data_IF_679374049807
#
_entry.id   IF_679374049807
#
_cell.length_a   1.000
_cell.length_b   1.000
_cell.length_c   1.000
_cell.angle_alpha   90.00
_cell.angle_beta   90.00
_cell.angle_gamma   90.00
#
_symmetry.space_group_name_H-M   'P 1'
#
loop_
_entity.id
_entity.type
_entity.pdbx_description
1 polymer ?
#
# COMPACT_ATOMS: atom_id res chain seq x y z
N UNK A 1 -13.91 -3.90 9.69
CA UNK A 1 -13.36 -2.67 8.28
C UNK A 1 -12.38 -3.32 7.36
N UNK A 2 -12.55 -3.37 6.84
CA UNK A 2 -11.88 -4.51 5.54
C UNK A 2 -10.10 -3.83 5.61
N UNK A 3 -9.38 -4.47 5.54
CA UNK A 3 -7.85 -3.65 5.60
C UNK A 3 -7.89 -2.52 4.06
N UNK A 4 -7.57 -1.39 4.61
CA UNK A 4 -6.96 -0.56 4.36
C UNK A 4 -5.99 -0.45 3.29
N UNK A 5 -5.76 0.01 1.78
CA UNK A 5 -4.88 0.12 1.31
C UNK A 5 -3.44 0.80 1.51
N UNK A 6 -2.38 0.77 1.16
CA UNK A 6 -0.95 1.26 1.45
C UNK A 6 -0.86 2.69 0.52
N UNK A 7 0.39 3.38 0.33
CA UNK A 7 0.62 4.84 -0.19
C UNK A 7 1.24 3.95 -1.59
N UNK A 8 1.18 4.95 -2.40
CA UNK A 8 1.60 5.09 -3.59
C UNK A 8 2.65 6.29 -3.64
N UNK A 9 3.78 6.10 -4.11
CA UNK A 9 5.02 6.81 -4.69
C UNK A 9 5.51 6.76 -6.42
N UNK A 10 4.97 8.03 -6.91
CA UNK A 10 5.56 8.04 -8.27
C UNK A 10 6.37 9.48 -8.73
N UNK A 11 7.58 9.72 -9.26
CA UNK A 11 7.97 10.05 -9.73
C UNK A 11 8.84 9.83 -11.59
N UNK A 12 8.89 11.13 -11.89
CA UNK A 12 9.12 11.75 -14.13
C UNK A 12 10.52 12.74 -13.23
N UNK A 13 11.33 12.28 -14.24
CA UNK A 13 13.00 13.15 -14.44
C UNK A 13 13.35 13.30 -16.00
N UNK A 14 12.86 14.27 -16.27
CA UNK A 14 12.88 14.28 -17.54
C UNK A 14 14.57 15.36 -17.76
N UNK A 15 15.21 15.49 -19.16
CA UNK A 15 16.31 16.23 -19.56
C UNK A 15 15.45 17.46 -20.02
N UNK A 16 14.38 17.58 -20.72
CA UNK A 16 13.60 18.44 -21.15
C UNK A 16 12.77 19.22 -20.44
N UNK A 17 12.18 20.21 -20.77
CA UNK A 17 10.91 20.71 -20.64
C UNK A 17 9.79 20.01 -20.68
N UNK A 18 9.09 19.60 -19.96
CA UNK A 18 7.47 19.17 -20.81
C UNK A 18 6.34 19.13 -19.59
N UNK A 19 5.52 18.50 -19.97
CA UNK A 19 4.10 18.49 -18.97
C UNK A 19 4.41 17.05 -18.03
N UNK A 20 5.26 17.18 -17.21
CA UNK A 20 5.71 16.52 -15.99
C UNK A 20 4.23 16.15 -15.03
N UNK A 21 3.67 17.02 -14.74
CA UNK A 21 2.56 16.93 -13.96
C UNK A 21 1.60 16.34 -14.74
N UNK A 22 1.00 15.97 -15.62
CA UNK A 22 0.28 15.20 -16.50
C UNK A 22 0.53 14.06 -16.22
N UNK A 23 2.04 13.85 -16.52
CA UNK A 23 3.11 12.26 -16.57
C UNK A 23 2.39 11.94 -14.99
N UNK A 24 2.89 12.36 -13.73
CA UNK A 24 2.72 11.77 -12.65
C UNK A 24 1.20 12.05 -12.07
N UNK A 25 0.03 12.71 -12.98
CA UNK A 25 -1.20 12.46 -12.50
C UNK A 25 -1.49 11.06 -13.16
N UNK A 26 -1.52 10.68 -14.35
CA UNK A 26 -1.33 9.66 -15.03
C UNK A 26 -0.89 8.49 -14.25
N UNK A 27 0.32 8.28 -13.65
CA UNK A 27 0.75 7.63 -12.86
C UNK A 27 0.56 7.30 -11.57
N UNK A 28 0.13 8.30 -10.88
CA UNK A 28 -0.29 8.42 -9.93
C UNK A 28 -2.10 7.71 -9.79
N UNK A 29 -3.09 8.15 -11.19
CA UNK A 29 -4.18 7.73 -11.09
C UNK A 29 -3.84 6.05 -11.07
N UNK A 30 -2.89 5.66 -12.11
CA UNK A 30 -2.55 4.39 -12.50
C UNK A 30 -2.44 3.69 -10.57
N UNK A 31 -1.95 4.55 -9.65
CA UNK A 31 -1.52 3.92 -8.64
C UNK A 31 -2.79 4.23 -7.36
N UNK A 32 -3.76 4.56 -7.82
CA UNK A 32 -5.31 4.75 -6.93
C UNK A 32 -5.94 4.04 -6.17
N UNK A 33 -5.62 2.51 -6.30
CA UNK A 33 -5.56 1.29 -5.83
C UNK A 33 -5.04 1.57 -4.47
N UNK A 34 -3.79 2.21 -4.49
CA UNK A 34 -3.42 2.31 -3.24
C UNK A 34 -3.26 3.10 -1.95
N UNK A 35 -3.99 4.26 -2.55
CA UNK A 35 -4.16 5.10 -1.70
C UNK A 35 -5.62 6.35 -1.94
N UNK A 36 -6.38 6.67 -1.31
CA UNK A 36 -7.72 7.26 -1.93
C UNK A 36 -7.87 8.10 -0.99
N UNK A 37 -7.36 8.46 0.16
CA UNK A 37 -7.47 9.37 1.04
C UNK A 37 -6.96 10.79 0.33
N UNK A 38 -5.85 11.03 0.06
CA UNK A 38 -5.43 12.64 -0.10
C UNK A 38 -4.22 11.76 -1.74
N UNK A 39 -3.94 13.26 -2.06
CA UNK A 39 -3.04 12.94 -3.31
C UNK A 39 -2.53 14.02 -3.20
N UNK A 40 -0.92 14.65 -4.16
CA UNK A 40 -0.60 15.51 -4.12
C UNK A 40 0.65 15.13 -5.31
N UNK A 41 1.26 16.43 -5.80
CA UNK A 41 2.79 16.55 -6.94
C UNK A 41 3.21 17.81 -7.07
N UNK A 42 4.24 17.40 -6.57
CA UNK A 42 5.24 19.08 -6.67
C UNK A 42 5.99 19.08 -7.83
N UNK A 43 6.41 19.80 -8.59
CA UNK A 43 6.62 19.93 -9.99
C UNK A 43 8.13 20.67 -9.78
N UNK A 44 9.49 20.19 -10.22
CA UNK A 44 10.19 21.34 -10.49
C UNK A 44 10.57 22.04 -11.82
N UNK A 45 10.60 23.11 -11.92
CA UNK A 45 10.82 23.72 -13.03
C UNK A 45 12.47 24.66 -12.53
N UNK A 46 13.38 24.15 -13.13
CA UNK A 46 14.75 24.76 -13.05
C UNK A 46 15.18 24.64 -11.42
N UNK A 47 14.39 24.49 -10.27
CA UNK A 47 15.06 24.93 -9.04
C UNK A 47 13.72 25.26 -8.58
N UNK A 48 12.66 26.03 -9.52
CA UNK A 48 11.57 26.55 -9.16
C UNK A 48 9.91 25.68 -8.56
N UNK A 49 9.99 25.22 -7.45
CA UNK A 49 8.74 23.79 -7.11
C UNK A 49 7.57 24.80 -6.96
N UNK A 50 6.68 23.92 -7.59
CA UNK A 50 5.13 24.17 -7.62
C UNK A 50 4.69 23.13 -7.14
N UNK A 51 3.54 23.11 -6.50
CA UNK A 51 3.10 22.17 -5.93
C UNK A 51 1.71 22.04 -5.58
N UNK A 52 0.79 21.10 -5.48
CA UNK A 52 -0.71 21.23 -5.63
C UNK A 52 -1.01 20.12 -4.64
N UNK A 53 -1.92 19.61 -3.29
CA UNK A 53 -1.89 18.58 -2.99
C UNK A 53 -3.35 18.88 -1.72
N UNK A 54 -3.96 18.03 -1.65
CA UNK A 54 -5.51 17.66 -0.80
C UNK A 54 -5.96 16.38 -0.52
N UNK A 55 -6.87 16.43 0.39
CA UNK A 55 -8.06 15.65 0.30
C UNK A 55 -8.51 15.04 -0.71
N UNK A 56 -8.61 13.89 -1.30
CA UNK A 56 -9.71 13.19 -2.45
C UNK A 56 -9.02 12.37 -3.27
N UNK A 57 -9.66 11.96 -4.24
CA UNK A 57 -9.01 11.12 -4.93
C UNK A 57 -8.07 12.03 -5.99
N UNK A 58 -7.54 11.02 -6.82
CA UNK A 58 -6.74 12.23 -7.93
C UNK A 58 -7.32 12.83 -9.01
N UNK A 59 -8.68 12.06 -8.98
CA UNK A 59 -9.50 12.75 -10.68
C UNK A 59 -10.57 14.01 -9.75
N UNK A 60 -10.19 14.35 -8.41
CA UNK A 60 -11.10 14.82 -7.77
C UNK A 60 -10.08 16.32 -7.14
N UNK A 61 -8.88 15.50 -7.26
CA UNK A 61 -8.14 16.98 -6.71
C UNK A 61 -7.16 17.65 -7.77
N UNK A 62 -7.28 17.15 -9.09
CA UNK A 62 -6.31 17.42 -10.02
C UNK A 62 -7.49 17.59 -10.98
N UNK A 63 -8.33 19.24 -11.02
CA UNK A 63 -8.86 19.58 -12.27
C UNK A 63 -7.70 20.16 -13.58
N UNK A 64 -8.23 20.10 -14.78
CA UNK A 64 -7.16 20.78 -15.70
C UNK A 64 -6.98 22.23 -15.34
N UNK A 65 -7.26 22.82 -14.54
CA UNK A 65 -6.98 24.35 -14.57
C UNK A 65 -5.66 24.17 -13.04
N UNK A 66 -5.92 22.92 -11.72
CA UNK A 66 -4.96 22.87 -10.90
C UNK A 66 -3.99 22.13 -11.65
N UNK A 67 -3.67 21.22 -12.54
CA UNK A 67 -2.71 20.98 -13.96
C UNK A 67 -2.06 21.59 -14.47
N UNK A 68 -2.62 22.78 -14.94
CA UNK A 68 -2.30 23.88 -15.51
C UNK A 68 -1.18 24.65 -14.62
N UNK A 69 -1.76 25.33 -13.57
CA UNK A 69 -1.16 26.05 -12.62
C UNK A 69 0.08 25.49 -12.14
N UNK A 70 0.34 23.95 -11.99
CA UNK A 70 1.31 22.94 -12.04
C UNK A 70 2.41 23.30 -12.87
N UNK A 71 1.88 24.30 -14.11
CA UNK A 71 3.64 24.31 -15.29
C UNK A 71 4.04 23.10 -15.55
N UNK A 72 4.90 23.20 -16.64
CA UNK A 72 5.47 22.62 -17.11
C UNK A 72 7.19 22.24 -16.00
N UNK A 73 7.75 21.13 -16.10
CA UNK A 73 8.95 21.52 -15.63
C UNK A 73 9.75 20.24 -15.54
N UNK A 74 11.18 19.92 -15.93
CA UNK A 74 12.07 18.73 -15.71
C UNK A 74 11.82 17.59 -14.55
N UNK A 75 10.91 17.55 -13.53
CA UNK A 75 11.03 16.74 -12.75
C UNK A 75 9.59 17.11 -11.91
N UNK A 76 8.81 15.70 -11.42
CA UNK A 76 8.03 16.15 -10.62
C UNK A 76 7.64 14.23 -9.82
N UNK A 77 7.50 14.76 -8.46
CA UNK A 77 6.70 13.84 -7.47
C UNK A 77 5.62 13.77 -6.98
N UNK A 78 5.00 12.82 -7.31
CA UNK A 78 3.47 12.55 -7.25
C UNK A 78 3.45 11.41 -5.63
N UNK A 79 2.37 11.56 -4.98
CA UNK A 79 1.66 10.59 -3.49
C UNK A 79 0.15 10.52 -3.68
N UNK A 80 -0.16 9.61 -3.89
CA UNK A 80 -1.51 9.14 -3.16
C UNK A 80 -1.28 7.98 -2.05
N UNK A 81 -2.01 8.80 -1.11
CA UNK A 81 -1.82 8.31 0.36
C UNK A 81 -3.55 7.78 0.87
N UNK A 82 -2.55 6.65 1.53
CA UNK A 82 -3.76 6.01 2.65
C UNK A 82 -3.05 6.57 4.29
N UNK A 83 -3.72 6.91 4.90
CA UNK A 83 -3.44 7.26 6.64
C UNK A 83 -3.05 5.47 7.26
N UNK A 84 -1.78 5.06 7.83
CA UNK A 84 -1.12 4.50 8.49
C UNK A 84 -1.43 5.04 9.51
N UNK A 85 -0.39 6.24 9.79
CA UNK A 85 0.42 7.18 10.36
C UNK A 85 -0.08 8.67 10.51
N UNK A 86 -0.45 8.90 11.64
CA UNK A 86 -1.12 10.72 11.50
C UNK A 86 -2.58 10.74 10.93
N UNK A 87 -3.21 11.41 11.06
CA UNK A 87 -4.76 11.68 11.20
C UNK A 87 -4.98 12.26 9.86
N UNK A 88 -5.82 11.51 8.95
CA UNK A 88 -6.52 12.34 7.56
C UNK A 88 -6.75 13.56 7.38
N UNK A 89 -5.93 14.61 7.21
CA UNK A 89 -5.80 15.90 7.36
C UNK A 89 -4.67 16.46 6.03
N UNK A 90 -4.38 17.83 5.75
CA UNK A 90 -4.33 18.52 4.64
C UNK A 90 -2.75 18.48 4.75
N UNK A 91 -2.98 18.54 6.16
CA UNK A 91 -1.22 18.55 6.55
C UNK A 91 -0.14 17.29 6.30
N UNK A 92 -0.71 16.05 6.62
CA UNK A 92 -0.52 14.93 6.20
C UNK A 92 0.18 14.37 4.29
N UNK A 93 -0.67 15.45 3.78
CA UNK A 93 -0.29 15.14 2.24
C UNK A 93 0.79 15.22 2.44
N UNK A 94 1.05 14.65 1.20
CA UNK A 94 2.49 14.23 0.48
C UNK A 94 2.17 14.77 -1.09
N UNK A 95 3.29 15.32 -1.80
CA UNK A 95 5.07 15.42 -0.57
C UNK A 95 4.87 16.14 0.05
N UNK A 96 6.23 16.32 0.91
CA UNK A 96 6.39 17.15 1.94
C UNK A 96 7.94 18.00 1.80
N UNK A 97 7.13 19.25 1.55
CA UNK A 97 8.46 20.09 0.66
C UNK A 97 9.34 20.40 2.05
N UNK A 98 10.38 20.87 1.84
CA UNK A 98 11.42 21.22 2.42
C UNK A 98 12.26 22.22 1.94
N UNK A 99 12.37 23.18 2.77
CA UNK A 99 13.19 24.66 2.31
C UNK A 99 14.33 24.17 2.74
N UNK A 100 16.11 24.44 3.07
CA UNK A 100 16.96 24.66 4.00
C UNK A 100 17.78 25.39 3.37
N UNK A 101 18.83 25.50 4.07
CA UNK A 101 19.77 26.26 3.75
C UNK A 101 20.85 26.02 2.22
N UNK A 102 21.00 24.83 2.03
CA UNK A 102 21.65 23.88 0.98
C UNK A 102 20.64 24.10 -0.51
N UNK A 103 18.82 24.75 -0.37
CA UNK A 103 18.09 24.36 -1.36
C UNK A 103 16.58 24.09 -1.00
N UNK A 104 15.86 23.77 -1.53
CA UNK A 104 14.53 22.64 -2.03
C UNK A 104 14.79 21.36 -1.92
N UNK A 105 13.67 20.39 -1.35
CA UNK A 105 13.49 19.29 -2.12
C UNK A 105 12.31 18.94 -1.09
N UNK A 106 11.30 17.80 -2.22
CA UNK A 106 10.43 17.22 -2.35
C UNK A 106 10.25 16.03 -1.90
N UNK A 107 9.77 15.51 -0.67
CA UNK A 107 10.14 14.08 -0.55
C UNK A 107 8.39 12.97 -0.29
N UNK A 108 8.15 12.08 -1.37
CA UNK A 108 7.11 11.07 -1.24
C UNK A 108 7.73 9.77 -0.72
N UNK A 109 7.01 8.88 0.26
CA UNK A 109 7.07 7.93 1.41
C UNK A 109 5.97 6.96 1.45
N UNK A 110 6.39 5.68 1.08
CA UNK A 110 5.63 4.61 1.22
C UNK A 110 6.12 3.91 2.18
N UNK A 111 5.30 3.76 3.24
CA UNK A 111 5.83 2.77 4.15
C UNK A 111 5.55 2.81 5.46
N UNK A 112 6.31 2.94 6.73
CA UNK A 112 5.74 3.01 8.03
C UNK A 112 7.73 2.96 8.83
N UNK A 113 7.69 3.70 9.39
CA UNK A 113 8.84 3.92 10.18
C UNK A 113 8.44 3.47 11.55
N UNK A 114 9.38 2.33 11.92
CA UNK A 114 9.08 1.34 13.27
C UNK A 114 9.70 2.46 14.15
N UNK A 115 11.06 3.06 14.26
CA UNK A 115 11.58 4.28 14.80
C UNK A 115 10.98 5.51 14.81
N UNK A 116 9.91 6.07 14.02
CA UNK A 116 9.71 7.24 13.53
C UNK A 116 9.48 8.04 15.20
N UNK A 117 9.10 7.66 16.32
CA UNK A 117 8.40 8.14 17.56
C UNK A 117 9.73 8.55 18.15
N UNK A 118 10.47 7.94 18.52
CA UNK A 118 11.84 8.26 18.77
C UNK A 118 12.90 8.76 18.30
N UNK A 119 13.15 8.62 16.85
CA UNK A 119 13.61 9.59 16.27
C UNK A 119 12.55 11.02 15.99
N UNK A 120 11.93 11.24 15.87
CA UNK A 120 10.68 12.08 16.02
C UNK A 120 11.23 13.56 18.09
N UNK A 121 11.15 12.73 18.76
CA UNK A 121 11.29 13.08 20.27
C UNK A 121 12.94 13.50 19.94
N UNK A 122 13.97 12.59 19.25
CA UNK A 122 15.25 13.61 19.65
C UNK A 122 15.09 14.80 18.78
N UNK A 123 14.65 14.88 17.57
CA UNK A 123 14.67 15.77 16.47
C UNK A 123 13.69 17.04 17.73
N UNK A 124 12.90 17.00 18.38
CA UNK A 124 12.14 17.77 19.25
C UNK A 124 12.89 18.48 20.60
N UNK A 125 13.58 17.21 20.64
CA UNK A 125 14.75 17.87 22.18
C UNK A 125 15.78 19.03 21.52
N UNK A 126 16.14 18.81 20.21
CA UNK A 126 17.15 19.57 18.90
C UNK A 126 16.49 20.58 18.89
N UNK A 127 15.28 21.03 18.57
CA UNK A 127 14.48 22.13 18.45
C UNK A 127 13.94 22.58 17.03
N UNK A 128 13.60 20.71 16.52
CA UNK A 128 12.73 20.70 15.34
C UNK A 128 11.41 20.79 15.69
N UNK A 129 10.91 22.18 15.02
CA UNK A 129 9.03 22.58 14.99
C UNK A 129 8.43 21.88 13.69
N UNK A 130 7.56 20.52 14.20
CA UNK A 130 6.78 19.70 13.18
C UNK A 130 5.00 20.29 12.82
N UNK A 131 5.33 20.01 11.70
CA UNK A 131 3.87 21.10 11.09
C UNK A 131 2.91 19.72 10.86
N UNK A 132 3.54 18.16 11.14
CA UNK A 132 2.69 17.31 10.37
C UNK A 132 2.69 16.29 11.36
N UNK A 133 1.81 14.93 11.71
CA UNK A 133 1.81 13.79 12.30
C UNK A 133 2.45 12.98 11.83
N UNK A 134 2.81 13.24 10.63
CA UNK A 134 3.39 12.04 9.77
C UNK A 134 4.81 11.49 9.67
N UNK A 135 4.86 10.33 9.66
CA UNK A 135 6.79 9.72 10.06
C UNK A 135 7.41 10.38 8.91
N UNK A 136 6.73 10.61 7.53
CA UNK A 136 7.42 10.95 6.62
C UNK A 136 8.36 12.52 6.64
N UNK A 137 7.66 13.62 7.72
CA UNK A 137 8.49 14.79 7.86
C UNK A 137 9.63 14.44 8.99
N UNK A 138 9.16 13.48 9.73
CA UNK A 138 10.94 12.99 10.65
C UNK A 138 11.80 12.55 9.37
N UNK A 139 11.70 11.61 8.05
CA UNK A 139 12.37 11.40 7.60
C UNK A 139 12.98 12.41 6.80
N UNK A 140 12.22 13.32 6.19
CA UNK A 140 12.74 14.65 5.72
C UNK A 140 13.71 15.46 6.73
N UNK A 141 13.45 15.72 8.31
CA UNK A 141 14.41 16.10 9.36
C UNK A 141 15.64 15.54 8.99
N UNK A 142 15.71 14.58 9.73
CA UNK A 142 16.97 13.49 9.41
C UNK A 142 17.86 13.36 8.33
N UNK A 143 17.18 13.93 6.60
CA UNK A 143 17.98 13.67 5.97
C UNK A 143 18.05 15.27 5.56
N UNK A 144 17.26 16.14 5.98
CA UNK A 144 18.43 17.87 6.24
C UNK A 144 19.21 18.08 6.69
N UNK A 145 19.07 17.08 8.03
CA UNK A 145 20.17 17.41 9.29
C UNK A 145 21.20 16.53 8.44
N UNK A 146 21.35 15.58 7.81
CA UNK A 146 22.55 14.67 7.41
C UNK A 146 23.14 16.12 6.03
N UNK A 147 22.01 16.63 4.77
CA UNK A 147 22.41 17.14 4.23
C UNK A 147 23.51 18.23 4.80
N UNK A 148 23.74 19.06 5.62
CA UNK A 148 23.95 20.21 6.01
C UNK A 148 25.38 19.68 6.11
N UNK A 149 25.64 18.69 6.75
CA UNK A 149 26.78 18.28 6.71
C UNK A 149 27.59 17.25 5.60
N UNK A 150 26.71 17.11 4.37
CA UNK A 150 27.31 16.31 3.73
C UNK A 150 27.44 16.75 2.15
N UNK A 151 28.59 16.40 1.48
CA UNK A 151 28.52 16.97 -0.05
C UNK A 151 27.55 16.82 -0.94
N UNK A 152 26.32 15.78 -1.22
CA UNK A 152 25.84 15.62 -2.14
C UNK A 152 24.93 15.55 -1.21
N UNK A 153 23.30 15.43 -1.86
CA UNK A 153 22.18 14.89 -1.02
C UNK A 153 21.84 13.18 -1.10
N UNK A 154 22.80 12.85 -2.18
CA UNK A 154 22.66 11.02 -2.16
C UNK A 154 23.20 10.69 -1.13
N UNK A 155 24.65 11.70 -0.43
CA UNK A 155 25.40 11.24 0.82
C UNK A 155 24.22 11.23 1.84
N UNK A 156 23.51 12.35 1.89
CA UNK A 156 22.61 12.73 3.11
C UNK A 156 21.68 11.57 2.99
N UNK A 157 21.13 11.34 2.26
CA UNK A 157 20.07 9.62 1.77
C UNK A 157 20.62 8.37 2.57
N UNK A 158 21.76 8.16 2.40
CA UNK A 158 23.11 7.12 2.18
C UNK A 158 23.46 7.09 4.13
N UNK A 159 23.37 8.18 4.57
CA UNK A 159 23.57 8.46 5.71
C UNK A 159 22.51 8.19 6.77
N UNK A 160 21.11 9.18 6.24
CA UNK A 160 19.81 9.02 7.06
C UNK A 160 19.50 7.69 7.13
N UNK A 161 19.63 7.04 6.18
CA UNK A 161 19.38 5.64 6.11
C UNK A 161 20.08 4.59 6.86
N UNK A 162 21.36 4.99 7.87
CA UNK A 162 21.79 4.46 9.03
C UNK A 162 21.04 4.44 10.14
N UNK A 163 19.66 5.76 10.24
CA UNK A 163 19.43 5.98 11.61
C UNK A 163 17.60 5.60 11.42
N UNK A 164 17.17 5.45 10.28
CA UNK A 164 15.77 4.77 9.75
C UNK A 164 15.54 3.34 9.98
N UNK A 165 14.64 3.12 10.70
CA UNK A 165 13.76 1.69 10.74
C UNK A 165 12.80 1.29 10.17
N UNK A 166 12.26 0.48 10.20
CA UNK A 166 11.23 0.35 9.40
C UNK A 166 10.84 -0.20 7.96
N UNK A 167 9.73 0.29 7.07
CA UNK A 167 9.64 0.13 5.81
C UNK A 167 9.68 1.51 5.43
N UNK A 168 10.17 1.52 4.17
CA UNK A 168 10.33 3.00 3.06
C UNK A 168 10.57 3.02 1.40
N UNK A 169 10.10 3.04 1.07
CA UNK A 169 10.22 2.93 -0.42
C UNK A 169 10.35 4.56 -0.37
N UNK A 170 11.06 5.72 -0.71
CA UNK A 170 11.39 6.78 -0.96
C UNK A 170 11.73 7.23 -2.28
N UNK A 171 10.61 8.45 -2.90
CA UNK A 171 11.48 9.37 -3.81
C UNK A 171 11.70 10.66 -3.50
N UNK A 172 13.32 11.32 -3.84
CA UNK A 172 12.94 12.76 -3.31
C UNK A 172 13.93 13.35 -4.46
N UNK A 173 12.93 14.89 -4.84
CA UNK A 173 13.32 14.93 -5.46
C UNK A 173 13.92 16.53 -4.99
N UNK A 174 15.60 17.05 -5.67
CA UNK A 174 16.25 17.99 -5.38
C UNK A 174 16.37 19.37 -6.48
N UNK A 175 16.46 20.34 -7.00
CA UNK A 175 16.73 20.86 -7.57
C UNK A 175 17.11 20.45 -8.88
N UNK A 176 17.86 19.65 -8.74
CA UNK A 176 18.87 18.95 -10.13
C UNK A 176 19.01 17.80 -10.08
N UNK A 177 18.40 16.54 -9.18
CA UNK A 177 18.19 15.08 -9.06
C UNK A 177 16.96 14.67 -8.75
N UNK A 178 16.82 13.50 -9.13
CA UNK A 178 15.56 12.87 -8.33
C UNK A 178 16.16 11.69 -7.82
N UNK A 179 15.90 11.16 -6.74
CA UNK A 179 16.50 9.52 -5.74
C UNK A 179 15.68 9.03 -5.36
N UNK A 180 16.14 7.95 -5.94
CA UNK A 180 14.92 6.83 -5.68
C UNK A 180 15.74 5.79 -4.16
N UNK A 181 14.65 5.72 -3.12
CA UNK A 181 15.68 4.85 -2.11
C UNK A 181 14.93 3.94 -1.48
N UNK A 182 15.24 2.45 -1.50
CA UNK A 182 14.31 1.46 -0.92
C UNK A 182 15.03 1.29 0.61
N UNK A 183 14.42 0.65 1.69
CA UNK A 183 14.87 0.35 2.45
C UNK A 183 15.60 -1.05 2.90
N UNK A 184 16.55 -1.52 3.37
CA UNK A 184 17.58 -2.42 3.45
C UNK A 184 16.70 -4.07 3.34
N UNK A 185 15.25 -4.25 3.85
CA UNK A 185 14.81 -5.10 3.88
C UNK A 185 14.02 -5.18 2.85
N UNK A 186 13.29 -4.07 1.85
CA UNK A 186 12.85 -3.89 0.48
C UNK A 186 11.30 -3.96 0.77
N UNK A 187 10.90 -3.86 2.27
CA UNK A 187 9.43 -4.23 2.29
C UNK A 187 8.50 -4.18 1.42
N UNK A 188 8.25 -2.38 0.98
CA UNK A 188 7.55 -1.94 0.12
C UNK A 188 8.32 -2.00 -1.26
N UNK A 189 7.33 -1.98 -2.45
CA UNK A 189 7.88 -2.21 -4.00
C UNK A 189 8.70 -0.60 -3.90
N UNK A 190 9.57 -1.11 -5.39
CA UNK A 190 9.97 0.51 -5.71
C UNK A 190 10.13 -0.11 -7.45
N UNK A 191 10.01 0.65 -8.36
CA UNK A 191 10.46 0.10 -9.36
C UNK A 191 11.01 1.06 -10.72
N UNK A 192 11.52 1.54 -11.10
CA UNK A 192 11.56 2.21 -12.53
C UNK A 192 11.64 1.68 -13.79
N UNK A 193 11.61 2.51 -14.65
CA UNK A 193 11.59 2.53 -16.33
C UNK A 193 11.90 4.06 -17.04
N UNK A 194 12.00 3.64 -18.03
CA UNK A 194 12.38 5.05 -18.94
C UNK A 194 11.35 5.09 -20.10
N UNK A 195 10.75 6.48 -20.59
CA UNK A 195 10.13 6.28 -21.36
C UNK A 195 10.88 6.16 -22.67
N UNK A 196 10.51 6.37 -23.86
CA UNK A 196 10.94 6.51 -25.63
C UNK A 196 11.48 7.46 -26.03
N UNK A 197 11.73 8.99 -25.04
CA UNK A 197 11.95 10.04 -25.24
C UNK A 197 13.63 10.54 -24.35
N UNK A 198 13.76 9.36 -23.64
CA UNK A 198 14.87 9.38 -22.51
C UNK A 198 14.08 9.47 -21.48
N UNK A 199 12.84 10.00 -21.31
CA UNK A 199 12.34 10.24 -19.41
C UNK A 199 12.43 9.26 -18.76
N UNK A 200 13.17 9.45 -17.39
CA UNK A 200 13.21 8.05 -16.23
C UNK A 200 11.83 8.27 -15.43
N UNK A 201 10.98 7.24 -15.34
CA UNK A 201 10.33 7.29 -14.48
C UNK A 201 10.24 6.03 -12.89
N UNK A 202 9.74 6.51 -12.23
CA UNK A 202 9.95 6.03 -10.73
C UNK A 202 8.76 5.35 -10.08
N UNK A 203 8.17 4.50 -9.81
CA UNK A 203 7.19 3.84 -9.16
C UNK A 203 7.14 2.80 -8.07
N UNK A 204 5.89 3.06 -7.22
CA UNK A 204 5.70 1.99 -6.49
C UNK A 204 5.67 0.24 -7.22
N UNK A 205 4.36 0.25 -8.48
CA UNK A 205 4.23 -0.76 -8.94
C UNK A 205 4.68 -0.32 -10.45
N UNK A 206 4.67 -1.38 -11.43
CA UNK A 206 5.03 -1.73 -12.54
C UNK A 206 3.79 -1.37 -13.41
N UNK A 207 3.28 -1.58 -12.87
CA UNK A 207 1.72 -1.08 -13.98
C UNK A 207 1.72 0.72 -13.96
N UNK A 208 2.29 1.34 -13.33
CA UNK A 208 1.65 2.79 -13.18
C UNK A 208 3.05 3.02 -14.08
N UNK A 209 4.43 2.09 -14.29
CA UNK A 209 5.11 2.93 -15.37
C UNK A 209 4.36 2.15 -16.83
N UNK A 210 3.69 1.13 -17.04
CA UNK A 210 2.90 0.78 -18.59
C UNK A 210 2.03 2.30 -18.54
N UNK A 211 1.19 2.42 -17.53
CA UNK A 211 -0.04 3.57 -18.02
C UNK A 211 0.63 4.89 -18.18
N UNK A 212 2.19 4.96 -18.14
CA UNK A 212 2.59 6.40 -18.74
C UNK A 212 3.55 6.37 -20.14
N UNK A 213 3.37 4.74 -20.72
CA UNK A 213 4.09 4.09 -21.67
C UNK A 213 5.75 4.47 -21.35
N UNK A 214 6.01 4.12 -20.04
CA UNK A 214 7.71 3.96 -19.87
C UNK A 214 7.71 2.21 -19.97
N UNK A 215 9.10 2.01 -20.18
CA UNK A 215 9.36 0.32 -20.19
C UNK A 215 9.72 -0.18 -19.09
N UNK A 216 9.79 -0.91 -18.33
CA UNK A 216 9.95 -1.59 -17.09
C UNK A 216 11.29 -1.68 -17.37
N UNK A 217 12.62 -1.17 -16.55
CA UNK A 217 14.14 -1.39 -16.71
C UNK A 217 14.04 -2.72 -15.54
N UNK A 218 14.07 -2.27 -14.01
CA UNK A 218 14.07 -3.12 -13.08
C UNK A 218 13.37 -2.69 -11.81
N UNK A 219 13.29 -3.26 -10.60
CA UNK A 219 12.56 -3.17 -9.45
C UNK A 219 14.71 -2.49 -8.71
N UNK A 220 13.46 -1.30 -7.63
CA UNK A 220 14.98 -1.19 -6.93
C UNK A 220 15.37 -1.99 -5.79
N UNK A 221 16.64 -2.22 -5.76
CA UNK A 221 16.98 -3.36 -4.63
C UNK A 221 16.94 -2.95 -3.20
N UNK A 222 16.33 -3.91 -2.15
CA UNK A 222 16.74 -3.49 -1.07
C UNK A 222 17.94 -2.77 -0.49
N UNK A 223 17.84 -1.75 0.03
CA UNK A 223 19.16 -0.90 0.13
C UNK A 223 19.81 -0.32 -0.78
N UNK A 224 19.34 -0.28 -1.97
CA UNK A 224 19.37 0.50 -3.13
C UNK A 224 19.28 2.31 -2.88
N UNK A 225 20.09 2.98 -3.45
CA UNK A 225 20.05 4.59 -3.44
C UNK A 225 20.19 4.50 -5.59
N UNK A 226 19.25 5.00 -5.72
CA UNK A 226 19.36 5.16 -7.10
C UNK A 226 19.30 6.75 -7.43
N UNK A 227 20.11 7.59 -8.04
CA UNK A 227 20.25 8.89 -8.01
C UNK A 227 20.23 9.32 -9.50
N UNK A 228 19.05 9.67 -10.20
CA UNK A 228 18.59 10.04 -11.43
C UNK A 228 19.48 11.52 -11.56
N UNK A 229 19.65 11.77 -12.74
CA UNK A 229 20.57 12.96 -12.91
C UNK A 229 20.33 13.63 -14.65
N UNK A 230 20.93 14.42 -15.08
CA UNK A 230 21.35 15.10 -16.65
C UNK A 230 22.19 13.94 -17.09
N UNK A 231 22.86 13.33 -16.39
CA UNK A 231 24.25 12.29 -16.42
C UNK A 231 23.56 10.97 -16.46
N UNK A 232 22.87 10.47 -16.39
CA UNK A 232 21.51 9.38 -16.53
C UNK A 232 21.80 8.90 -14.74
N UNK A 233 21.40 7.34 -14.74
CA UNK A 233 21.49 7.07 -13.22
C UNK A 233 22.18 6.12 -12.68
N UNK A 234 22.89 6.69 -11.48
CA UNK A 234 23.70 6.11 -10.99
C UNK A 234 22.92 5.36 -9.36
N UNK A 235 23.89 3.80 -9.40
CA UNK A 235 23.38 2.97 -8.80
C UNK A 235 24.08 3.04 -7.27
N UNK A 236 23.94 3.08 -6.02
CA UNK A 236 25.10 3.06 -4.99
C UNK A 236 23.98 2.29 -4.36
N UNK A 237 25.20 1.31 -3.58
CA UNK A 237 24.41 -0.23 -2.90
C UNK A 237 25.42 -0.08 -1.38
N UNK A 238 25.35 0.87 -1.07
CA UNK A 238 26.75 0.87 0.39
C UNK A 238 25.17 0.39 1.42
N UNK A 239 24.24 0.27 1.35
CA UNK A 239 22.91 -0.76 2.07
C UNK A 239 22.18 -1.91 1.77
N UNK A 240 23.11 -1.94 0.32
CA UNK A 240 22.37 -3.57 -0.27
C UNK A 240 23.31 -5.04 0.77
N UNK A 241 22.55 -5.56 0.63
CA UNK A 241 23.17 -7.15 1.31
C UNK A 241 23.44 -7.09 3.09
N UNK A 242 23.03 -6.00 3.44
CA UNK A 242 22.63 -5.75 4.81
C UNK A 242 22.24 -6.48 6.00
N UNK A 243 20.72 -6.71 5.07
CA UNK A 243 19.71 -7.22 5.47
C UNK A 243 19.50 -8.59 4.36
N UNK A 244 18.39 -9.69 4.90
CA UNK A 244 18.10 -10.43 4.06
C UNK A 244 16.64 -9.98 3.35
N UNK A 245 16.50 -9.81 2.53
CA UNK A 245 14.86 -9.39 2.05
C UNK A 245 13.55 -9.70 2.72
N UNK A 246 12.77 -9.16 2.50
CA UNK A 246 11.58 -9.16 3.46
C UNK A 246 10.23 -8.04 3.15
N UNK A 247 10.39 -8.54 1.91
CA UNK A 247 9.06 -7.49 0.66
C UNK A 247 8.42 -8.32 1.57
N UNK A 248 7.27 -7.50 1.94
CA UNK A 248 5.76 -7.68 2.20
C UNK A 248 4.71 -8.93 1.13
N UNK A 249 4.65 -9.96 2.21
CA UNK A 249 3.43 -11.27 1.30
C UNK A 249 2.25 -10.23 0.93
N UNK A 250 1.61 -9.39 1.88
CA UNK A 250 0.34 -8.98 1.38
C UNK A 250 0.63 -7.99 0.17
N UNK A 251 1.34 -7.99 -0.27
CA UNK A 251 1.79 -7.00 -1.29
C UNK A 251 0.87 -7.99 -2.63
N UNK A 252 1.51 -9.12 -2.38
CA UNK A 252 1.03 -10.28 -3.59
C UNK A 252 -0.75 -10.63 -3.24
N UNK A 253 -0.70 -10.48 -2.40
CA UNK A 253 -1.90 -11.38 -1.71
C UNK A 253 -3.09 -10.09 -2.19
N UNK A 254 -2.65 -8.95 -1.85
CA UNK A 254 -3.99 -8.06 -1.50
C UNK A 254 -3.40 -6.71 -2.84
N UNK A 255 -2.55 -5.94 -1.96
CA UNK A 255 -2.27 -4.63 -2.37
C UNK A 255 -1.43 -4.05 -4.33
N UNK A 256 -1.20 -4.72 -4.41
CA UNK A 256 -0.66 -4.72 -5.72
C UNK A 256 -1.89 -5.19 -6.66
N UNK A 257 -1.35 -4.44 -7.70
CA UNK A 257 -2.37 -4.39 -8.99
C UNK A 257 -2.06 -6.14 -9.74
N UNK A 258 -2.86 -6.92 -9.93
CA UNK A 258 -3.09 -8.08 -10.51
C UNK A 258 -1.87 -8.13 -11.78
N UNK A 259 -1.68 -6.94 -12.34
CA UNK A 259 -0.85 -6.33 -13.93
C UNK A 259 0.58 -6.26 -13.15
N UNK A 260 0.80 -5.94 -12.11
CA UNK A 260 1.99 -5.56 -11.84
C UNK A 260 3.13 -7.16 -11.20
N UNK A 261 4.34 -6.70 -11.51
CA UNK A 261 5.94 -7.47 -11.00
C UNK A 261 6.53 -6.71 -10.26
N UNK A 262 6.83 -7.43 -9.04
CA UNK A 262 7.22 -7.29 -7.91
C UNK A 262 8.30 -8.26 -7.69
N UNK A 263 9.71 -7.45 -7.69
CA UNK A 263 11.09 -8.37 -7.35
C UNK A 263 11.03 -9.96 -8.37
N UNK A 264 10.46 -9.32 -9.51
CA UNK A 264 10.53 -10.33 -10.24
C UNK A 264 9.29 -11.53 -10.34
N UNK A 265 8.56 -11.39 -9.59
CA UNK A 265 7.34 -12.03 -9.28
C UNK A 265 6.36 -11.67 -9.84
N UNK A 266 5.21 -12.08 -10.33
CA UNK A 266 4.11 -11.43 -11.13
C UNK A 266 2.67 -11.59 -9.70
N UNK A 267 2.26 -10.46 -9.82
CA UNK A 267 1.06 -10.95 -8.90
C UNK A 267 -0.22 -11.76 -9.04
N UNK A 268 -0.18 -11.35 -10.55
CA UNK A 268 -1.49 -12.38 -10.85
C UNK A 268 -1.22 -14.01 -10.67
N UNK A 269 -0.03 -13.99 -11.12
CA UNK A 269 0.51 -15.91 -10.90
C UNK A 269 0.29 -16.41 -9.30
N UNK A 270 0.81 -15.69 -8.24
CA UNK A 270 0.62 -15.28 -7.04
C UNK A 270 -0.27 -15.83 -6.59
N UNK A 271 -1.16 -15.28 -7.01
CA UNK A 271 -2.91 -14.92 -6.43
C UNK A 271 -3.61 -16.65 -6.76
N UNK A 272 -3.36 -16.99 -8.25
CA UNK A 272 -4.07 -17.69 -9.11
C UNK A 272 -3.18 -18.94 -8.21
N UNK A 273 -2.01 -19.09 -7.49
CA UNK A 273 -1.09 -19.69 -6.87
C UNK A 273 -1.69 -20.27 -5.89
N UNK A 274 -2.24 -19.24 -4.81
CA UNK A 274 -2.73 -19.14 -3.61
C UNK A 274 -4.57 -19.97 -3.94
N UNK A 275 -4.70 -19.63 -5.09
CA UNK A 275 -6.06 -20.57 -4.93
C UNK A 275 -6.01 -22.06 -5.16
N UNK A 276 -4.84 -22.08 -6.25
CA UNK A 276 -4.61 -23.71 -6.19
C UNK A 276 -4.15 -24.45 -4.99
N UNK A 277 -3.95 -23.84 -4.05
CA UNK A 277 -3.19 -24.53 -2.57
C UNK A 277 -4.74 -24.54 -1.91
N UNK A 278 -5.60 -23.37 -1.83
CA UNK A 278 -6.59 -23.65 -1.21
C UNK A 278 -7.35 -24.86 -1.54
N UNK A 279 -7.40 -25.50 -2.97
CA UNK A 279 -8.09 -25.87 -3.26
C UNK A 279 -7.51 -27.88 -2.80
N UNK A 280 -6.57 -27.29 -3.05
CA UNK A 280 -5.53 -28.96 -2.58
C UNK A 280 -5.95 -29.02 -0.81
N UNK A 281 -5.77 -28.10 -0.13
CA UNK A 281 -5.34 -28.26 1.84
C UNK A 281 -7.09 -28.26 1.62
N UNK A 282 -8.39 -27.76 1.15
CA UNK A 282 -9.10 -27.32 1.56
C UNK A 282 -10.72 -27.37 0.31
N UNK A 283 -10.26 -28.25 0.00
CA UNK A 283 -11.14 -28.96 -1.03
C UNK A 283 -13.04 -29.09 -0.59
N UNK A 284 -13.83 -28.89 -1.35
CA UNK A 284 -15.50 -28.60 -1.08
C UNK A 284 -15.88 -29.32 -2.06
N UNK A 285 -17.26 -29.74 -1.93
CA UNK A 285 -18.22 -30.65 -2.75
C UNK A 285 -19.32 -29.16 -3.34
N UNK A 286 -19.07 -28.55 -4.08
CA UNK A 286 -19.88 -27.69 -4.40
C UNK A 286 -19.83 -27.42 -5.83
N UNK A 287 -20.95 -26.51 -6.48
CA UNK A 287 -21.34 -26.39 -7.81
C UNK A 287 -20.92 -25.41 -8.46
N UNK A 288 -20.53 -24.42 -8.10
CA UNK A 288 -19.69 -22.91 -8.33
C UNK A 288 -18.45 -22.31 -7.77
N UNK A 289 -17.21 -21.94 -8.38
CA UNK A 289 -16.42 -21.25 -7.51
C UNK A 289 -16.54 -19.65 -7.99
N UNK A 290 -16.76 -18.77 -6.86
CA UNK A 290 -16.61 -17.34 -7.11
C UNK A 290 -15.94 -16.99 -6.70
N UNK A 291 -15.69 -15.23 -6.84
CA UNK A 291 -14.62 -14.43 -6.51
C UNK A 291 -15.08 -12.92 -5.63
N UNK A 292 -14.72 -13.05 -4.69
CA UNK A 292 -15.00 -11.72 -3.95
C UNK A 292 -14.35 -10.14 -4.89
N UNK A 293 -14.75 -9.40 -5.65
CA UNK A 293 -14.11 -8.52 -6.20
C UNK A 293 -13.55 -7.42 -5.38
N UNK A 294 -12.20 -7.13 -5.81
CA UNK A 294 -11.39 -7.41 -6.95
C UNK A 294 -10.26 -8.40 -6.69
N UNK A 295 -9.79 -8.84 -5.16
CA UNK A 295 -8.83 -9.27 -4.69
C UNK A 295 -8.82 -10.99 -4.70
N UNK A 296 -9.92 -11.04 -4.65
CA UNK A 296 -10.45 -12.52 -4.85
C UNK A 296 -10.64 -13.51 -6.20
N UNK A 297 -10.55 -12.61 -7.39
CA UNK A 297 -10.76 -13.12 -8.63
C UNK A 297 -9.74 -14.11 -9.06
N UNK A 298 -8.84 -14.45 -9.00
CA UNK A 298 -7.31 -14.75 -9.02
C UNK A 298 -7.17 -15.77 -8.80
N UNK A 299 -7.51 -15.66 -7.30
CA UNK A 299 -7.44 -16.81 -6.74
C UNK A 299 -8.67 -17.66 -6.93
N UNK A 300 -9.70 -17.28 -6.92
CA UNK A 300 -11.02 -17.83 -7.49
C UNK A 300 -10.88 -19.03 -8.82
N UNK A 301 -9.97 -18.45 -9.81
CA UNK A 301 -9.78 -18.98 -10.83
C UNK A 301 -8.36 -20.40 -10.72
N UNK A 302 -7.73 -19.55 -9.97
CA UNK A 302 -6.68 -20.86 -9.24
C UNK A 302 -7.34 -21.72 -8.85
N UNK A 303 -8.39 -21.88 -7.65
CA UNK A 303 -8.85 -22.86 -6.95
C UNK A 303 -10.30 -23.48 -7.91
N UNK A 304 -10.62 -22.84 -8.90
CA UNK A 304 -11.57 -23.45 -10.04
C UNK A 304 -10.56 -24.42 -10.83
N UNK A 305 -9.49 -24.11 -11.26
CA UNK A 305 -8.59 -24.94 -12.06
C UNK A 305 -8.00 -26.06 -11.14
N UNK A 306 -7.98 -26.11 -10.34
CA UNK A 306 -7.15 -26.96 -9.26
C UNK A 306 -7.94 -28.39 -8.82
N UNK A 307 -9.31 -27.37 -8.53
CA UNK A 307 -10.71 -28.47 -8.05
C UNK A 307 -11.91 -28.80 -9.34
N UNK A 308 -11.39 -28.80 -10.53
CA UNK A 308 -12.66 -28.69 -11.26
C UNK A 308 -13.87 -28.23 -11.20
N UNK A 309 -14.06 -27.65 -10.11
CA UNK A 309 -15.54 -26.51 -10.38
C UNK A 309 -15.81 -25.61 -10.93
N UNK A 310 -16.60 -25.65 -11.38
CA UNK A 310 -16.69 -24.11 -12.65
C UNK A 310 -16.14 -22.86 -11.84
N UNK A 311 -15.77 -21.87 -12.63
CA UNK A 311 -15.47 -20.36 -12.68
C UNK A 311 -16.87 -19.83 -12.45
N UNK A 312 -17.56 -18.55 -11.78
CA UNK A 312 -18.42 -18.02 -12.45
C UNK A 312 -17.95 -16.94 -11.54
N UNK A 313 -18.98 -15.62 -12.70
CA UNK A 313 -19.05 -14.23 -11.57
C UNK A 313 -20.58 -14.32 -10.75
N UNK A 314 -20.12 -14.31 -9.63
CA UNK A 314 -21.28 -14.40 -8.45
C UNK A 314 -21.67 -12.71 -8.03
N UNK A 315 -20.41 -12.38 -7.99
CA UNK A 315 -20.04 -10.61 -7.37
C UNK A 315 -20.00 -9.81 -8.62
N UNK A 316 -20.56 -8.61 -7.97
CA UNK A 316 -20.38 -7.53 -9.54
C UNK A 316 -19.97 -5.94 -8.10
N UNK A 317 -19.23 -5.87 -8.54
CA UNK A 317 -18.49 -4.65 -7.85
C UNK A 317 -18.80 -3.53 -8.73
N UNK A 318 -20.17 -2.15 -8.26
CA UNK A 318 -20.16 -0.92 -8.33
C UNK A 318 -18.94 -0.55 -8.90
N UNK A 319 -18.35 0.38 -9.87
CA UNK A 319 -17.65 1.00 -10.34
C UNK A 319 -17.50 2.24 -9.78
N UNK A 320 -18.76 2.76 -10.42
CA UNK A 320 -18.85 4.20 -9.83
C UNK A 320 -18.99 4.15 -8.39
N UNK A 321 -19.38 3.97 -7.59
CA UNK A 321 -19.04 4.10 -5.96
C UNK A 321 -17.67 4.28 -5.86
N UNK A 322 -17.56 5.61 -5.32
CA UNK A 322 -16.02 5.44 -4.57
C UNK A 322 -16.32 5.81 -3.05
N UNK A 323 -15.16 5.66 -2.10
CA UNK A 323 -14.82 5.36 -0.92
C UNK A 323 -15.61 7.01 -0.60
N UNK A 324 -15.66 7.72 -0.96
CA UNK A 324 -15.99 9.43 -0.47
C UNK A 324 -17.62 9.51 -0.55
N UNK A 325 -18.47 8.32 -0.99
CA UNK A 325 -19.79 8.65 -0.61
C UNK A 325 -20.24 8.62 0.52
N UNK A 326 -20.38 9.88 1.28
CA UNK A 326 -20.74 10.52 2.43
C UNK A 326 -22.24 10.11 2.67
N UNK A 327 -22.75 9.22 3.41
CA UNK A 327 -24.05 8.86 3.70
C UNK A 327 -24.36 9.70 4.76
N UNK A 328 -25.60 9.83 5.17
CA UNK A 328 -25.91 11.26 6.20
C UNK A 328 -26.25 10.72 7.77
N UNK A 329 -26.50 9.93 8.02
CA UNK A 329 -26.46 9.05 8.93
C UNK A 329 -25.72 7.78 9.92
N UNK A 330 -26.01 7.31 11.12
CA UNK A 330 -24.88 6.08 11.87
C UNK A 330 -25.40 5.01 10.81
N UNK A 331 -27.06 4.65 10.57
CA UNK A 331 -27.57 3.30 10.38
C UNK A 331 -27.28 3.00 8.81
N UNK A 332 -26.57 4.12 8.28
CA UNK A 332 -26.32 3.92 6.65
C UNK A 332 -25.04 3.30 6.38
N UNK A 333 -23.52 2.90 7.29
CA UNK A 333 -22.98 2.22 7.53
C UNK A 333 -22.87 0.69 6.91
N UNK A 334 -24.36 0.23 6.87
CA UNK A 334 -25.09 -1.25 6.20
C UNK A 334 -25.26 -1.54 5.06
N UNK A 335 -25.57 0.21 4.84
CA UNK A 335 -25.75 -0.20 3.18
C UNK A 335 -25.00 0.01 1.98
N UNK A 336 -23.75 0.65 2.75
CA UNK A 336 -22.68 0.76 1.77
C UNK A 336 -22.05 -0.71 1.40
N UNK A 337 -22.15 -1.42 2.24
CA UNK A 337 -21.71 -2.78 1.08
C UNK A 337 -22.61 -3.19 -0.15
N UNK A 338 -23.72 -3.52 0.46
CA UNK A 338 -25.03 -3.32 -0.77
C UNK A 338 -25.14 -2.56 -1.69
N UNK A 339 -24.57 -1.57 -1.85
CA UNK A 339 -24.65 -0.56 -3.08
C UNK A 339 -23.24 -1.39 -3.37
N UNK A 340 -22.18 -1.76 -3.40
CA UNK A 340 -20.88 -1.71 -3.44
C UNK A 340 -20.66 -3.11 -4.05
N UNK A 341 -21.27 -4.03 -3.50
CA UNK A 341 -21.61 -5.40 -4.10
C UNK A 341 -22.99 -5.85 -4.49
N UNK A 342 -22.39 -6.37 -5.68
CA UNK A 342 -24.10 -6.73 -6.03
C UNK A 342 -23.96 -8.23 -6.85
N UNK A 343 -25.34 -9.57 -5.60
CA UNK A 343 -25.10 -10.68 -6.18
C UNK A 343 -25.95 -11.22 -7.36
N UNK A 344 -25.17 -11.58 -8.33
CA UNK A 344 -25.76 -12.45 -9.88
C UNK A 344 -26.31 -13.38 -9.45
N UNK A 345 -28.20 -13.21 -8.70
CA UNK A 345 -28.84 -14.50 -8.34
C UNK A 345 -28.98 -15.41 -9.64
N UNK A 346 -28.79 -15.69 -10.44
CA UNK A 346 -28.97 -16.44 -11.25
C UNK A 346 -27.38 -17.42 -11.15
N UNK A 347 -26.32 -16.51 -10.89
CA UNK A 347 -25.44 -17.50 -10.67
C UNK A 347 -25.17 -18.45 -9.54
N UNK A 348 -25.94 -17.86 -8.28
CA UNK A 348 -25.51 -18.50 -6.83
C UNK A 348 -26.99 -19.29 -7.10
N UNK A 349 -28.17 -18.97 -6.73
CA UNK A 349 -29.49 -19.78 -6.22
C UNK A 349 -29.61 -20.95 -6.23
N UNK A 350 -30.20 -21.65 -5.70
CA UNK A 350 -29.49 -23.26 -5.25
C UNK A 350 -28.85 -24.11 -5.51
N UNK A 351 -27.45 -22.75 -5.65
CA UNK A 351 -26.04 -23.72 -5.50
C UNK A 351 -25.27 -23.93 -4.59
N UNK A 352 -24.45 -24.71 -4.14
CA UNK A 352 -23.62 -25.11 -3.53
C UNK A 352 -22.23 -24.10 -3.85
N UNK A 353 -21.68 -22.92 -3.00
CA UNK A 353 -20.85 -21.75 -3.40
C UNK A 353 -19.42 -21.92 -3.00
N UNK A 354 -18.38 -22.16 -3.52
CA UNK A 354 -17.18 -21.24 -2.75
C UNK A 354 -16.96 -20.31 -3.59
N UNK A 355 -16.53 -19.65 -2.28
CA UNK A 355 -16.49 -18.16 -2.00
C UNK A 355 -14.68 -18.05 -1.88
N UNK A 356 -14.29 -17.38 -2.70
CA UNK A 356 -12.76 -16.86 -2.67
C UNK A 356 -12.74 -15.48 -2.31
N UNK A 357 -11.71 -14.94 -0.93
CA UNK A 357 -12.00 -14.09 -0.47
C UNK A 357 -10.06 -14.05 -0.01
N UNK A 358 -9.65 -12.36 -0.30
CA UNK A 358 -8.21 -12.23 0.26
C UNK A 358 -8.04 -12.50 1.56
N UNK A 359 -8.94 -12.00 2.56
CA UNK A 359 -8.04 -12.10 4.01
C UNK A 359 -9.73 -11.66 4.76
N UNK A 360 -9.54 -12.16 5.96
CA UNK A 360 -10.02 -11.68 7.39
C UNK A 360 -10.22 -11.36 8.63
N UNK A 361 -10.10 -9.83 8.42
CA UNK A 361 -9.60 -9.07 10.00
C UNK A 361 -10.75 -9.22 11.35
N UNK A 362 -11.83 -8.31 11.08
CA UNK A 362 -12.77 -8.59 11.94
C UNK A 362 -13.97 -9.46 11.71
N UNK A 363 -13.76 -10.18 10.34
CA UNK A 363 -15.25 -10.55 10.33
C UNK A 363 -16.45 -9.60 9.60
N UNK A 364 -16.26 -8.78 9.77
CA UNK A 364 -17.85 -7.57 9.57
C UNK A 364 -18.29 -7.80 8.15
N UNK A 365 -17.02 -6.89 7.39
CA UNK A 365 -17.58 -7.87 6.01
C UNK A 365 -17.49 -8.82 5.43
N UNK A 366 -16.99 -9.91 6.00
CA UNK A 366 -17.13 -11.41 4.96
C UNK A 366 -18.86 -11.62 5.72
N UNK A 367 -19.15 -11.50 6.77
CA UNK A 367 -20.52 -12.08 7.54
C UNK A 367 -21.50 -11.18 6.32
N UNK A 368 -21.14 -9.86 5.99
CA UNK A 368 -22.14 -9.00 5.07
C UNK A 368 -22.34 -9.91 3.81
N UNK A 369 -21.12 -10.03 3.30
CA UNK A 369 -21.11 -10.79 1.90
C UNK A 369 -21.40 -12.17 2.11
N UNK A 370 -21.42 -13.25 3.18
CA UNK A 370 -22.03 -14.46 3.15
C UNK A 370 -23.49 -13.97 3.19
N UNK A 371 -23.97 -12.79 4.00
CA UNK A 371 -25.57 -12.11 3.60
C UNK A 371 -26.21 -12.16 2.61
N UNK A 372 -25.75 -11.61 1.92
CA UNK A 372 -25.65 -10.85 0.16
C UNK A 372 -26.08 -12.43 -0.72
N UNK A 373 -25.53 -13.53 -0.17
CA UNK A 373 -25.67 -14.88 -1.12
C UNK A 373 -26.21 -15.34 -0.71
N UNK A 374 -26.66 -15.49 0.69
CA UNK A 374 -28.04 -16.07 1.29
C UNK A 374 -28.81 -15.69 0.61
N UNK A 375 -29.62 -14.72 0.85
CA UNK A 375 -30.08 -13.76 0.39
C UNK A 375 -30.55 -13.80 -1.08
N UNK A 376 -29.36 -14.21 -2.07
CA UNK A 376 -29.77 -14.46 -3.75
C UNK A 376 -29.78 -15.99 -3.69
N UNK A 377 -30.02 -16.82 -2.71
CA UNK A 377 -30.59 -17.93 -2.50
C UNK A 377 -29.33 -19.35 -2.81
N UNK A 378 -28.22 -19.17 -2.29
CA UNK A 378 -26.97 -19.96 -1.68
C UNK A 378 -27.64 -21.23 -0.79
N UNK A 379 -27.25 -21.76 -1.72
CA UNK A 379 -27.59 -22.79 -0.74
C UNK A 379 -26.38 -23.79 0.22
N UNK A 380 -24.91 -23.72 0.02
CA UNK A 380 -24.04 -23.56 0.66
C UNK A 380 -23.28 -22.44 0.62
N UNK A 381 -22.35 -22.65 1.70
CA UNK A 381 -21.09 -21.15 1.42
C UNK A 381 -19.83 -21.94 2.03
N UNK A 382 -18.99 -22.20 1.07
CA UNK A 382 -17.81 -22.76 1.63
C UNK A 382 -16.65 -21.67 1.39
N UNK A 383 -16.21 -20.79 2.25
CA UNK A 383 -15.50 -19.36 2.55
C UNK A 383 -13.75 -20.35 2.50
N UNK A 384 -13.08 -19.66 1.29
CA UNK A 384 -11.55 -19.90 1.27
C UNK A 384 -10.93 -18.85 0.99
N UNK A 385 -9.72 -18.19 1.84
CA UNK A 385 -8.81 -17.14 2.26
C UNK A 385 -7.48 -17.34 1.53
N UNK A 386 -7.41 -16.58 0.64
CA UNK A 386 -5.58 -16.30 -0.44
C UNK A 386 -5.16 -16.11 1.00
N UNK A 387 -5.50 -16.01 2.40
CA UNK A 387 -3.94 -15.41 3.52
C UNK A 387 -4.19 -16.38 3.78
N UNK A 388 -3.28 -16.48 5.31
CA UNK A 388 -3.31 -16.92 6.34
C UNK A 388 -4.36 -16.48 7.26
N UNK A 389 -4.62 -16.43 8.71
CA UNK A 389 -5.20 -15.98 9.29
C UNK A 389 -4.40 -14.47 10.54
N UNK A 390 -4.54 -13.55 10.08
CA UNK A 390 -4.22 -12.09 10.72
C UNK A 390 -3.98 -12.23 12.56
N UNK A 391 -2.92 -12.72 13.13
CA UNK A 391 -2.97 -12.56 14.84
C UNK A 391 -1.95 -11.70 15.15
N UNK A 392 -1.41 -11.08 14.54
CA UNK A 392 -0.09 -9.57 15.02
C UNK A 392 -0.53 -8.59 14.42
N UNK A 393 -0.26 -7.34 15.40
CA UNK A 393 -0.58 -6.13 14.50
C UNK A 393 0.68 -5.70 13.41
N UNK A 394 0.86 -4.52 12.46
CA UNK A 394 1.87 -4.39 11.57
C UNK A 394 2.30 -3.03 12.13
N UNK A 395 3.61 -3.21 11.78
CA UNK A 395 4.79 -1.61 11.89
C UNK A 395 5.13 -1.16 10.76
N UNK A 396 4.87 -1.79 9.28
CA UNK A 396 5.74 -1.57 8.44
C UNK A 396 4.95 -0.93 7.38
N UNK A 397 3.35 -0.59 8.08
CA UNK A 397 2.28 0.40 6.82
C UNK A 397 1.00 -0.72 6.79
N UNK A 398 1.19 -1.48 6.90
CA UNK A 398 -0.47 -2.04 6.65
C UNK A 398 -1.44 -1.75 8.34
N UNK A 399 -2.76 -1.35 7.92
CA UNK A 399 -3.38 -0.82 8.66
C UNK A 399 -3.99 -2.18 9.80
N UNK A 400 -3.10 -2.58 10.32
CA UNK A 400 -3.73 -3.81 11.26
C UNK A 400 -3.43 -3.00 12.58
N UNK A 401 -3.91 -2.61 13.63
CA UNK A 401 -3.21 -1.85 14.55
C UNK A 401 -3.10 -2.35 16.19
N UNK A 402 -3.93 -3.70 16.20
CA UNK A 402 -3.68 -3.80 17.71
C UNK A 402 -4.76 -5.40 17.11
N UNK A 403 -3.90 -6.28 18.10
CA UNK A 403 -4.84 -7.91 18.60
C UNK A 403 -6.27 -7.68 18.61
N UNK A 404 -6.43 -7.13 19.66
CA UNK A 404 -7.91 -6.92 19.85
C UNK A 404 -9.48 -6.70 19.05
N UNK A 405 -8.52 -6.15 17.74
CA UNK A 405 -9.66 -6.08 17.09
C UNK A 405 -9.06 -7.09 16.01
N UNK A 406 -8.65 -8.63 16.01
CA UNK A 406 -8.09 -9.52 15.08
C UNK A 406 -9.60 -10.15 15.57
N UNK A 407 -10.03 -11.24 15.01
CA UNK A 407 -10.74 -12.15 15.11
C UNK A 407 -10.08 -13.12 15.07
N UNK A 408 -9.03 -13.80 14.68
CA UNK A 408 -8.57 -15.12 14.49
C UNK A 408 -7.90 -15.17 16.13
N UNK A 409 -7.57 -14.03 16.80
CA UNK A 409 -6.73 -13.74 18.13
C UNK A 409 -7.78 -14.35 19.09
N UNK A 410 -9.35 -14.03 18.71
CA UNK A 410 -9.81 -14.02 19.74
C UNK A 410 -10.90 -16.03 19.46
N UNK A 411 -10.81 -16.06 18.75
CA UNK A 411 -11.83 -17.37 18.04
C UNK A 411 -11.60 -18.54 17.03
N UNK A 412 -11.59 -19.56 16.97
CA UNK A 412 -11.20 -20.87 16.46
C UNK A 412 -11.79 -20.79 15.23
N UNK A 413 -11.32 -21.35 14.21
CA UNK A 413 -11.91 -21.53 12.50
C UNK A 413 -13.12 -22.17 12.49
N UNK A 414 -13.70 -23.08 13.04
CA UNK A 414 -15.18 -23.11 13.33
C UNK A 414 -15.90 -21.98 13.50
N UNK A 415 -15.40 -21.74 15.14
CA UNK A 415 -16.43 -20.15 15.49
C UNK A 415 -15.87 -18.98 14.66
N UNK A 416 -14.89 -19.09 13.75
CA UNK A 416 -15.44 -17.56 12.63
C UNK A 416 -16.17 -18.09 11.60
N UNK A 417 -15.99 -19.20 11.11
CA UNK A 417 -17.20 -19.82 9.93
C UNK A 417 -18.77 -19.53 10.56
N UNK A 418 -19.03 -19.40 12.07
CA UNK A 418 -20.09 -19.94 12.70
C UNK A 418 -20.39 -17.87 12.92
N UNK A 419 -19.70 -17.17 13.33
CA UNK A 419 -19.97 -15.57 13.04
C UNK A 419 -20.17 -15.91 11.92
N UNK A 420 -19.47 -15.72 10.98
CA UNK A 420 -19.96 -15.26 9.37
C UNK A 420 -20.93 -15.63 9.03
N UNK A 421 -21.48 -17.38 9.24
CA UNK A 421 -22.49 -17.79 8.64
C UNK A 421 -22.04 -18.62 7.63
N UNK A 422 -21.33 -19.23 7.37
CA UNK A 422 -20.35 -19.70 6.14
C UNK A 422 -20.74 -21.68 7.20
N UNK A 423 -20.62 -22.56 5.80
CA UNK A 423 -20.82 -23.78 6.17
C UNK A 423 -19.54 -24.62 6.48
N UNK A 424 -18.53 -23.83 5.96
CA UNK A 424 -17.45 -24.02 5.79
C UNK A 424 -15.71 -23.04 5.74
N UNK A 425 -14.69 -23.00 6.65
CA UNK A 425 -14.03 -21.79 6.50
C UNK A 425 -13.08 -22.56 6.22
N UNK A 426 -11.79 -21.57 5.27
CA UNK A 426 -10.30 -22.54 5.09
C UNK A 426 -9.19 -21.40 4.91
N UNK A 427 -7.97 -21.29 5.37
CA UNK A 427 -7.29 -20.22 5.36
C UNK A 427 -6.16 -20.66 4.34
N UNK A 428 -5.21 -20.24 3.62
CA UNK A 428 -4.16 -20.63 2.91
C UNK A 428 -3.06 -20.73 4.56
N UNK A 429 -2.48 -22.42 4.36
CA UNK A 429 -1.39 -22.12 5.36
C UNK A 429 -0.30 -21.45 5.37
N UNK A 430 0.33 -20.97 6.39
CA UNK A 430 1.12 -20.35 6.48
C UNK A 430 2.67 -21.33 6.02
N UNK A 431 2.73 -22.22 5.95
CA UNK A 431 3.61 -22.80 5.36
C UNK A 431 4.28 -23.19 4.16
N UNK A 432 2.81 -22.39 3.15
CA UNK A 432 2.75 -22.37 1.22
C UNK A 432 2.67 -20.60 1.11
N UNK A 433 2.87 -20.23 1.92
CA UNK A 433 3.33 -18.79 1.24
C UNK A 433 4.47 -18.63 0.41
N UNK A 434 5.67 -19.33 0.86
CA UNK A 434 6.96 -19.25 0.35
C UNK A 434 6.50 -19.78 -1.57
N UNK A 435 5.44 -20.65 -1.61
CA UNK A 435 5.21 -20.80 -3.32
C UNK A 435 4.36 -19.80 -4.10
N UNK A 436 4.45 -18.81 -3.26
CA UNK A 436 2.93 -17.59 -3.59
C UNK A 436 4.21 -16.61 -4.57
N UNK A 437 5.69 -16.70 -3.87
CA UNK A 437 6.81 -15.99 -4.03
C UNK A 437 7.70 -17.20 -4.61
N UNK A 438 7.66 -18.02 -4.62
CA UNK A 438 9.13 -18.71 -4.85
C UNK A 438 10.23 -18.56 -3.84
N UNK A 439 9.92 -18.22 -2.82
CA UNK A 439 11.31 -17.47 -2.31
C UNK A 439 10.97 -17.48 -0.27
N UNK A 440 11.76 -17.69 0.20
CA UNK A 440 11.56 -17.44 2.20
C UNK A 440 12.14 -15.76 2.40
N UNK A 441 12.49 -15.10 1.52
CA UNK A 441 12.64 -14.09 1.62
C UNK A 441 11.52 -12.87 1.71
N UNK A 442 10.57 -13.22 2.35
CA UNK A 442 9.61 -12.47 2.70
C UNK A 442 9.22 -12.24 4.26
N UNK A 443 8.15 -10.84 4.25
CA UNK A 443 7.82 -10.67 5.62
C UNK A 443 6.37 -11.01 5.41
N UNK A 444 5.96 -11.94 6.86
CA UNK A 444 4.62 -12.54 6.87
C UNK A 444 4.64 -12.31 8.58
N UNK A 445 5.15 -11.02 8.93
CA UNK A 445 5.03 -10.45 10.76
C UNK A 445 3.39 -10.57 11.34
N UNK A 446 2.76 -10.28 10.23
CA UNK A 446 0.99 -10.04 10.73
C UNK A 446 0.13 -11.02 10.83
N UNK A 447 1.22 -12.09 10.45
CA UNK A 447 0.65 -13.80 10.67
C UNK A 447 1.59 -14.38 11.46
N UNK A 448 2.42 -14.36 11.62
CA UNK A 448 3.44 -15.15 12.54
C UNK A 448 4.18 -14.88 13.78
N UNK A 449 4.32 -13.16 13.73
CA UNK A 449 4.40 -12.41 14.83
C UNK A 449 6.13 -12.12 14.74
N UNK A 450 6.68 -12.53 13.56
CA UNK A 450 8.56 -12.63 13.25
C UNK A 450 8.59 -11.42 13.02
N UNK A 451 9.36 -10.42 13.16
CA UNK A 451 9.32 -9.04 12.88
C UNK A 451 11.00 -9.00 12.35
N UNK A 452 11.13 -8.42 11.72
CA UNK A 452 12.36 -8.11 11.23
C UNK A 452 12.94 -7.19 11.54
N UNK A 453 12.59 -6.00 12.34
CA UNK A 453 12.85 -4.88 13.19
C UNK A 453 12.68 -5.00 14.16
N UNK A 454 13.41 -3.92 15.29
CA UNK A 454 12.41 -3.92 16.33
C UNK A 454 11.32 -3.17 16.59
N UNK A 455 10.41 -4.04 17.41
CA UNK A 455 8.95 -3.96 17.92
C UNK A 455 8.87 -2.59 18.76
N UNK A 456 8.38 -0.83 18.27
CA UNK A 456 8.07 -0.04 18.83
C UNK A 456 7.54 -0.51 19.85
N UNK A 457 8.26 0.37 20.93
CA UNK A 457 7.73 -0.02 22.40
C UNK A 457 6.43 1.04 22.80
N UNK A 458 6.28 2.36 22.28
CA UNK A 458 5.19 3.40 22.29
C UNK A 458 4.12 2.77 20.97
N UNK A 459 3.23 2.55 21.26
CA UNK A 459 2.37 1.38 20.30
C UNK A 459 1.24 2.20 19.69
N UNK A 460 0.95 3.70 20.06
CA UNK A 460 0.07 4.75 20.32
C UNK A 460 0.54 5.58 19.11
N UNK A 461 -0.15 5.16 17.91
CA UNK A 461 -0.05 5.71 16.75
C UNK A 461 -0.75 7.06 16.47
N UNK A 462 -1.78 7.35 17.13
CA UNK A 462 -2.62 8.72 17.43
C UNK A 462 -1.87 9.83 18.68
N UNK A 463 -0.58 9.36 18.79
CA UNK A 463 -0.02 10.67 20.17
C UNK A 463 -0.23 12.01 20.12
N UNK A 464 -0.53 12.41 18.87
CA UNK A 464 0.00 13.70 18.11
C UNK A 464 -1.91 13.93 17.91
N UNK A 465 -2.68 13.91 18.03
CA UNK A 465 -4.02 13.53 17.48
C UNK A 465 -5.43 13.60 18.39
N UNK A 466 -5.15 12.75 19.59
CA UNK A 466 -5.99 12.76 20.70
C UNK A 466 -6.00 14.32 21.86
N UNK A 467 -7.04 14.63 21.85
CA UNK A 467 -7.33 15.89 22.55
C UNK A 467 -6.33 15.86 23.78
N UNK A 468 -6.05 16.89 24.59
CA UNK A 468 -5.13 16.96 26.03
C UNK A 468 -6.05 16.62 26.88
N UNK A 469 -7.64 16.76 27.26
CA UNK A 469 -8.46 16.55 27.92
C UNK A 469 -8.82 14.75 28.16
N UNK A 470 -8.10 14.09 27.01
CA UNK A 470 -7.84 12.60 27.13
C UNK A 470 -6.51 11.87 27.26
N UNK A 471 -5.44 12.78 27.25
CA UNK A 471 -3.97 12.56 27.43
C UNK A 471 -4.54 12.45 28.71
N UNK A 472 -5.11 13.42 29.82
CA UNK A 472 -5.32 13.51 30.90
C UNK A 472 -6.03 12.51 32.10
N UNK A 473 -6.73 11.14 31.30
CA UNK A 473 -7.64 10.45 31.56
C UNK A 473 -6.69 9.18 31.62
N UNK A 474 -5.72 8.55 31.62
CA UNK A 474 -4.56 7.47 32.16
C UNK A 474 -3.85 7.71 33.01
N UNK A 475 -3.62 8.64 33.42
CA UNK A 475 -3.00 9.13 34.87
C UNK A 475 -3.70 8.65 35.85
N UNK A 476 -4.29 7.55 36.34
CA UNK A 476 -4.59 6.94 37.45
C UNK A 476 -4.67 5.80 38.28
#
# INVERSE_FOLDING_TARGET
>A
MAIHEECGVFGVMSTKRENVAGIAYYGLYALQHRGQESCGIVVNDGGVFSSYKDLGLVSEVFSKDTLAHLSSGNMAVGHVRYGTTGGTTRNNCQPIEVNHQKGKMALAHNGNLSNALELRDKLELSGAIFHTTSDTETIAYVVTRERLVTPSIEDAVSKAMNSLEGAYSLILMSSTKMIAARDPYGFRPLCYGQMSDGAYVIASESCALSAVGAEFVRDVLPGEILVFSKRGVESRKEHCDKQKRKTCIFEYIYFARPDSVIDGVSVSKSRVRAGEILAENYPADADIVIGVPDSGLEAALGFSRASGIPYGIGLIKNKYIGRTFISPGQNERMDQVIIKLSPVKNVIEGKRVVLIDDSIVRGTTSKRIVKLLREAGAKEIHMRISAPPFLHPCYYGTDIDSEENLIACHHSMEEIAEIIGVDSLGYLPLENLNQLVESEDYCAACFNGVYPTTIPTDLRKDRFERKLSERMGVAK
#
